data_IF_554005337166
#
_entry.id   IF_554005337166
#
_cell.length_a   1.000
_cell.length_b   1.000
_cell.length_c   1.000
_cell.angle_alpha   90.00
_cell.angle_beta   90.00
_cell.angle_gamma   90.00
#
_symmetry.space_group_name_H-M   'P 1'
#
loop_
_entity.id
_entity.type
_entity.pdbx_description
1 polymer ?
#
# COMPACT_ATOMS: atom_id res chain seq x y z
N UNK A 1 -10.60 -15.89 -28.41
CA UNK A 1 -9.89 -14.89 -27.47
C UNK A 1 -10.03 -15.56 -25.86
N UNK A 2 -8.93 -15.91 -25.70
CA UNK A 2 -9.06 -16.60 -24.37
C UNK A 2 -9.19 -15.14 -22.99
N UNK A 3 -10.44 -15.48 -22.38
CA UNK A 3 -10.33 -14.48 -20.93
C UNK A 3 -9.61 -14.71 -20.11
N UNK A 4 -8.20 -14.93 -20.01
CA UNK A 4 -7.82 -14.26 -18.84
C UNK A 4 -7.73 -14.07 -17.44
N UNK A 5 -8.28 -12.79 -17.67
CA UNK A 5 -8.92 -11.84 -16.06
C UNK A 5 -10.16 -12.61 -15.44
N UNK A 6 -9.70 -12.69 -14.04
CA UNK A 6 -11.14 -13.35 -13.46
C UNK A 6 -12.25 -11.88 -13.44
N UNK A 7 -13.40 -12.29 -13.31
CA UNK A 7 -13.90 -10.57 -12.98
C UNK A 7 -14.83 -11.23 -11.51
N UNK A 8 -14.83 -11.78 -10.89
CA UNK A 8 -15.73 -12.16 -10.05
C UNK A 8 -14.70 -12.07 -7.90
N UNK A 9 -13.79 -12.33 -8.26
CA UNK A 9 -12.62 -12.45 -7.45
C UNK A 9 -11.42 -11.95 -7.00
N UNK A 10 -11.28 -10.65 -6.34
CA UNK A 10 -10.31 -10.46 -6.13
C UNK A 10 -9.76 -9.96 -4.59
N UNK A 11 -8.25 -9.68 -5.06
CA UNK A 11 -7.33 -9.39 -3.29
C UNK A 11 -6.63 -8.40 -3.38
N UNK A 12 -6.67 -7.66 -2.53
CA UNK A 12 -5.70 -6.47 -1.81
C UNK A 12 -5.11 -6.53 -0.78
N UNK A 13 -3.46 -5.61 -1.20
CA UNK A 13 -2.95 -5.86 0.15
C UNK A 13 -2.09 -4.56 -0.15
N UNK A 14 -1.23 -3.88 0.72
CA UNK A 14 -0.22 -2.96 0.60
C UNK A 14 1.08 -3.86 1.24
N UNK A 15 1.95 -2.46 0.24
CA UNK A 15 3.39 -3.09 0.75
C UNK A 15 4.27 -1.62 0.87
N UNK A 16 5.08 -1.66 1.79
CA UNK A 16 5.93 -0.63 1.89
C UNK A 16 7.44 -0.51 1.17
N UNK A 17 7.28 0.79 0.10
CA UNK A 17 8.28 1.27 -0.55
C UNK A 17 9.27 1.77 0.53
N UNK A 18 10.51 1.83 0.86
CA UNK A 18 11.38 2.56 1.10
C UNK A 18 12.15 3.82 0.21
N UNK A 19 12.08 5.02 1.19
CA UNK A 19 12.08 6.25 -0.05
C UNK A 19 13.98 6.09 -0.20
N UNK A 20 14.20 6.60 -0.97
CA UNK A 20 15.56 7.22 -1.60
C UNK A 20 16.07 8.34 -0.35
N UNK A 21 14.89 8.86 0.11
CA UNK A 21 15.62 10.09 1.21
C UNK A 21 15.87 9.39 2.40
N UNK A 22 17.52 10.09 2.90
CA UNK A 22 17.82 9.45 4.40
C UNK A 22 17.28 10.29 5.18
N UNK A 23 17.53 9.04 6.62
CA UNK A 23 16.41 9.59 7.93
C UNK A 23 17.19 10.44 8.61
N UNK A 24 18.49 11.29 7.68
CA UNK A 24 19.33 12.75 8.67
C UNK A 24 19.10 13.89 7.60
N UNK A 25 17.54 13.08 6.67
CA UNK A 25 16.89 14.31 6.18
C UNK A 25 15.73 14.72 6.65
N UNK A 26 15.04 14.65 7.67
CA UNK A 26 14.41 14.99 8.21
C UNK A 26 14.67 15.91 9.04
N UNK A 27 13.80 17.28 9.18
CA UNK A 27 13.79 18.50 8.93
C UNK A 27 12.24 18.76 10.12
N UNK A 28 12.42 20.00 11.35
CA UNK A 28 11.05 20.69 11.50
C UNK A 28 10.39 20.89 10.48
N UNK A 29 9.10 20.89 10.03
CA UNK A 29 8.45 21.40 9.34
C UNK A 29 8.06 22.92 10.05
N UNK A 30 8.53 24.10 9.42
CA UNK A 30 8.38 25.81 9.28
C UNK A 30 6.83 26.27 9.18
N UNK A 31 6.42 27.03 10.01
CA UNK A 31 5.11 27.26 9.35
C UNK A 31 4.85 28.10 8.21
N UNK A 32 6.24 28.55 7.78
CA UNK A 32 6.64 29.69 6.44
C UNK A 32 6.97 28.39 4.99
N UNK A 33 7.06 27.18 5.10
CA UNK A 33 7.76 26.40 3.93
C UNK A 33 6.75 25.63 3.38
N UNK A 34 5.66 26.58 2.62
CA UNK A 34 5.35 26.16 1.59
C UNK A 34 6.22 26.28 0.63
N UNK A 35 6.07 25.88 -0.92
CA UNK A 35 6.36 25.27 -1.49
C UNK A 35 7.08 26.64 -2.35
N UNK A 36 8.02 27.59 -1.41
CA UNK A 36 9.11 28.40 -2.44
C UNK A 36 10.06 28.61 -2.24
N UNK A 37 10.98 28.64 -3.13
CA UNK A 37 12.16 29.20 -3.73
C UNK A 37 12.40 30.27 -2.31
N UNK A 38 13.51 29.55 -1.62
CA UNK A 38 14.60 30.76 -0.96
C UNK A 38 16.04 29.89 -0.93
N UNK A 39 17.00 31.25 -1.29
CA UNK A 39 18.37 30.42 -0.45
C UNK A 39 19.15 29.71 0.80
N UNK A 40 19.69 29.21 0.10
CA UNK A 40 20.47 28.31 1.62
C UNK A 40 21.52 29.26 2.72
N UNK A 41 20.75 29.89 3.91
CA UNK A 41 21.41 30.36 4.33
C UNK A 41 21.38 29.35 5.26
N UNK A 42 23.26 28.79 5.80
CA UNK A 42 23.40 28.25 6.94
C UNK A 42 23.42 28.54 8.09
N UNK A 43 22.32 28.04 8.94
CA UNK A 43 22.18 28.41 10.27
C UNK A 43 23.12 28.86 10.96
N UNK A 44 23.48 30.29 11.75
CA UNK A 44 24.61 30.66 12.61
C UNK A 44 23.77 30.14 14.18
N UNK A 45 25.11 29.07 14.04
CA UNK A 45 25.27 28.56 15.44
C UNK A 45 26.10 27.16 15.42
N UNK A 46 27.35 27.53 15.81
CA UNK A 46 28.34 26.42 15.99
C UNK A 46 27.33 25.15 17.18
N UNK A 47 26.48 23.94 16.50
CA UNK A 47 26.54 22.88 17.25
C UNK A 47 27.11 21.67 16.31
N UNK A 48 27.98 21.26 17.07
CA UNK A 48 28.33 19.65 16.37
C UNK A 48 27.44 18.86 16.09
N UNK A 49 28.00 18.12 14.96
CA UNK A 49 27.67 17.04 13.93
C UNK A 49 26.05 16.39 14.90
N UNK A 50 26.16 16.23 15.55
CA UNK A 50 24.82 15.76 16.71
C UNK A 50 23.52 16.78 17.52
N UNK A 51 23.96 17.89 17.54
CA UNK A 51 23.06 18.53 17.79
C UNK A 51 21.61 18.93 17.33
N UNK A 52 21.60 18.98 16.09
CA UNK A 52 20.54 18.36 15.29
C UNK A 52 19.42 17.09 15.63
N UNK A 53 20.81 16.25 16.56
CA UNK A 53 20.30 15.02 16.47
C UNK A 53 19.50 15.02 17.90
N UNK A 54 19.51 16.22 18.74
CA UNK A 54 19.28 15.58 20.18
C UNK A 54 17.58 16.06 20.37
N UNK A 55 17.23 14.83 20.24
CA UNK A 55 15.75 15.11 20.25
C UNK A 55 14.40 15.82 21.57
N UNK A 56 15.27 15.95 22.70
CA UNK A 56 15.04 16.56 24.24
C UNK A 56 13.88 16.17 23.95
N UNK A 57 13.16 15.08 24.27
CA UNK A 57 11.97 14.77 24.52
C UNK A 57 10.94 14.70 23.66
N UNK A 58 10.94 15.61 22.10
CA UNK A 58 9.95 15.74 21.61
C UNK A 58 9.86 14.21 20.08
N UNK A 59 8.67 14.08 20.54
CA UNK A 59 8.08 12.61 19.78
C UNK A 59 7.96 13.18 17.91
N UNK A 60 8.60 13.02 17.12
CA UNK A 60 9.33 12.98 15.65
C UNK A 60 7.81 12.38 14.96
N UNK A 61 6.77 13.39 14.37
CA UNK A 61 5.64 13.12 13.70
C UNK A 61 5.59 13.47 12.59
N UNK A 62 4.82 12.83 11.39
CA UNK A 62 4.80 13.55 10.63
C UNK A 62 3.77 14.84 10.23
N UNK A 63 3.14 14.92 10.98
CA UNK A 63 2.38 16.56 11.00
C UNK A 63 3.74 17.34 11.44
N UNK A 64 4.60 17.62 12.50
CA UNK A 64 5.85 18.21 12.75
C UNK A 64 7.26 17.93 11.67
N UNK A 65 7.17 17.29 11.17
CA UNK A 65 8.58 16.55 10.49
C UNK A 65 8.23 16.42 9.47
N UNK A 66 9.07 16.31 8.28
CA UNK A 66 9.47 15.94 6.80
C UNK A 66 10.56 15.55 6.55
N UNK A 67 10.93 15.14 5.32
CA UNK A 67 12.05 14.83 4.78
C UNK A 67 12.73 16.11 3.78
N UNK A 68 13.74 16.75 3.98
CA UNK A 68 14.25 18.14 3.07
C UNK A 68 14.52 17.54 1.64
N UNK A 69 14.98 16.31 1.60
CA UNK A 69 15.02 15.16 0.51
C UNK A 69 13.95 15.08 -0.47
N UNK A 70 12.87 14.34 0.11
CA UNK A 70 11.98 13.63 -0.42
C UNK A 70 10.78 14.47 0.55
N UNK A 71 10.16 15.67 0.50
CA UNK A 71 9.09 15.75 1.29
C UNK A 71 7.73 14.62 1.09
N UNK A 72 7.18 14.17 0.45
CA UNK A 72 6.04 12.70 -0.14
C UNK A 72 6.33 11.87 0.79
N UNK A 73 7.71 11.62 1.30
CA UNK A 73 7.92 10.40 1.80
C UNK A 73 7.89 10.38 2.92
N UNK A 74 6.95 9.80 4.00
CA UNK A 74 6.56 9.91 5.33
C UNK A 74 7.01 8.60 6.27
N UNK A 75 7.57 9.18 7.45
CA UNK A 75 7.70 8.39 8.45
C UNK A 75 6.33 7.34 9.08
N UNK A 76 7.29 5.91 8.51
CA UNK A 76 6.04 5.15 8.89
C UNK A 76 6.65 3.40 9.39
N UNK A 77 5.62 3.16 10.39
CA UNK A 77 6.57 1.82 11.15
C UNK A 77 5.35 1.12 11.03
N UNK A 78 5.91 -0.34 10.16
CA UNK A 78 5.43 -1.15 9.93
C UNK A 78 4.35 -2.19 11.20
N UNK A 79 4.80 -2.20 12.39
CA UNK A 79 4.11 -2.97 13.67
C UNK A 79 5.03 -2.10 14.73
N UNK A 80 4.34 -2.52 16.06
CA UNK A 80 5.34 -2.73 16.95
C UNK A 80 6.42 -2.94 17.38
N UNK A 81 7.68 -2.51 18.08
CA UNK A 81 9.13 -2.95 17.70
C UNK A 81 9.78 -2.65 16.68
N UNK A 82 9.06 -2.47 15.53
CA UNK A 82 9.90 -2.13 14.31
C UNK A 82 10.28 -1.18 14.05
N UNK A 83 11.53 -0.43 13.16
CA UNK A 83 12.09 0.91 13.24
C UNK A 83 11.14 1.86 12.01
N UNK A 84 10.78 2.81 12.60
CA UNK A 84 10.49 3.72 11.46
C UNK A 84 11.13 4.17 10.38
N UNK A 85 10.35 3.96 8.94
CA UNK A 85 11.75 4.41 7.78
C UNK A 85 10.72 5.40 7.12
N UNK A 86 11.30 6.20 6.65
CA UNK A 86 11.01 7.17 4.98
C UNK A 86 10.23 6.53 4.07
N UNK A 87 9.39 5.75 4.06
CA UNK A 87 8.86 5.21 2.76
C UNK A 87 7.41 5.70 2.09
N UNK A 88 7.44 5.74 0.86
CA UNK A 88 5.45 5.14 0.45
C UNK A 88 4.70 3.97 0.63
N UNK A 89 3.74 4.15 0.48
CA UNK A 89 2.64 2.92 0.48
C UNK A 89 2.39 2.59 -0.66
N UNK A 90 2.84 1.22 -1.36
CA UNK A 90 2.29 0.30 -2.78
C UNK A 90 1.40 -0.53 -2.38
N UNK A 91 0.06 -0.23 -3.31
CA UNK A 91 -1.43 -1.47 -3.02
C UNK A 91 -1.22 -2.03 -4.75
N UNK A 92 -2.19 -2.60 -4.33
CA UNK A 92 -2.22 -3.71 -5.77
C UNK A 92 -3.81 -4.91 -5.11
N UNK A 93 -4.48 -4.30 -6.93
CA UNK A 93 -5.37 -5.09 -6.91
C UNK A 93 -5.29 -6.11 -7.77
N UNK A 94 -5.56 -7.91 -7.27
CA UNK A 94 -4.84 -8.85 -8.13
C UNK A 94 -6.69 -9.29 -8.16
N UNK A 95 -6.54 -10.33 -9.28
CA UNK A 95 -8.00 -11.04 -9.96
C UNK A 95 -7.59 -12.53 -9.25
N UNK A 96 -7.89 -13.54 -8.56
CA UNK A 96 -7.98 -14.37 -7.98
C UNK A 96 -7.69 -15.60 -8.73
N UNK A 97 -8.09 -15.58 -9.71
CA UNK A 97 -7.86 -16.96 -10.84
C UNK A 97 -6.85 -17.36 -11.09
N UNK A 98 -5.77 -16.63 -11.71
CA UNK A 98 -4.61 -16.44 -12.19
C UNK A 98 -2.95 -15.43 -11.53
N UNK A 99 -4.08 -15.17 -10.59
CA UNK A 99 -2.91 -14.18 -10.05
C UNK A 99 -2.28 -12.54 -10.58
N UNK A 100 -2.91 -12.57 -11.79
CA UNK A 100 -2.27 -10.88 -11.97
C UNK A 100 -3.28 -9.77 -11.10
N UNK A 101 -2.04 -8.73 -11.16
CA UNK A 101 -2.49 -7.79 -10.58
C UNK A 101 -3.31 -6.74 -11.50
N UNK A 102 -4.08 -6.59 -11.52
CA UNK A 102 -5.27 -5.42 -12.43
C UNK A 102 -5.20 -4.24 -12.21
N UNK A 103 -5.25 -3.83 -11.09
CA UNK A 103 -4.89 -2.21 -10.57
C UNK A 103 -3.66 -2.08 -9.40
N UNK A 104 -3.11 -0.95 -9.40
CA UNK A 104 -2.01 -0.64 -8.96
C UNK A 104 -1.40 0.69 -8.27
N UNK A 105 -1.70 1.27 -7.35
CA UNK A 105 -1.40 3.02 -7.26
C UNK A 105 -0.32 2.92 -5.63
N UNK A 106 -0.17 3.60 -6.07
CA UNK A 106 1.30 4.40 -4.35
C UNK A 106 0.26 5.62 -3.82
N UNK A 107 0.46 5.49 -2.46
CA UNK A 107 -0.26 6.62 -1.55
C UNK A 107 1.39 6.63 -0.78
N UNK A 108 1.21 8.56 -0.12
CA UNK A 108 1.87 8.20 0.76
C UNK A 108 1.43 7.32 2.31
N UNK A 109 2.60 7.13 2.83
CA UNK A 109 2.30 5.90 3.95
C UNK A 109 1.69 6.27 4.99
N UNK A 110 0.29 6.08 5.12
CA UNK A 110 -0.14 6.63 6.26
C UNK A 110 -1.31 5.17 6.96
N UNK A 111 -1.93 5.17 8.48
CA UNK A 111 -2.93 4.13 8.94
C UNK A 111 -4.38 4.17 8.22
N UNK A 112 -4.45 4.83 7.15
CA UNK A 112 -5.99 4.47 6.41
C UNK A 112 -5.45 4.20 5.17
N UNK A 113 -4.17 4.64 4.34
CA UNK A 113 -3.85 4.82 2.94
C UNK A 113 -4.91 2.92 2.19
N UNK A 114 -4.02 2.08 2.76
CA UNK A 114 -4.58 0.60 2.66
C UNK A 114 -5.91 0.70 2.21
N UNK A 115 -7.08 1.21 3.19
CA UNK A 115 -8.03 1.35 3.11
C UNK A 115 -8.87 1.27 1.95
N UNK A 116 -8.21 3.12 1.68
CA UNK A 116 -8.69 3.97 1.05
C UNK A 116 -8.19 3.62 -0.44
N UNK A 117 -6.99 3.13 -0.84
CA UNK A 117 -6.48 2.64 -1.87
C UNK A 117 -6.84 1.36 -2.36
N UNK A 118 -7.67 0.33 -1.42
CA UNK A 118 -8.56 -0.71 -1.56
C UNK A 118 -9.86 -0.75 -2.29
N UNK A 119 -10.64 0.63 -1.81
CA UNK A 119 -11.69 0.98 -2.19
C UNK A 119 -11.89 1.62 -3.37
N UNK A 120 -10.81 2.72 -3.44
CA UNK A 120 -10.72 3.09 -5.19
C UNK A 120 -10.67 2.18 -6.19
N UNK A 121 -9.58 1.25 -6.04
CA UNK A 121 -9.32 0.17 -6.80
C UNK A 121 -10.48 -0.68 -7.08
N UNK A 122 -11.04 -0.85 -6.46
CA UNK A 122 -12.52 -2.00 -6.54
C UNK A 122 -13.73 -1.16 -7.26
N UNK A 123 -13.73 -0.14 -7.27
CA UNK A 123 -14.77 0.09 -7.62
C UNK A 123 -15.09 0.47 -8.77
N UNK A 124 -14.32 0.64 -9.70
CA UNK A 124 -14.23 0.27 -11.22
C UNK A 124 -14.64 -1.07 -11.22
N UNK A 125 -14.81 -1.90 -10.93
CA UNK A 125 -14.71 -3.66 -11.11
C UNK A 125 -16.49 -3.91 -10.59
N UNK A 126 -17.18 -2.69 -9.54
CA UNK A 126 -18.24 -3.00 -8.70
C UNK A 126 -19.59 -3.17 -9.25
N UNK A 127 -19.20 -2.33 -10.53
CA UNK A 127 -20.82 -1.44 -11.57
C UNK A 127 -20.61 -2.61 -12.45
N UNK A 128 -21.06 -3.91 -11.90
CA UNK A 128 -21.49 -5.64 -12.63
C UNK A 128 -22.75 -5.79 -11.81
N UNK A 129 -23.68 -6.48 -13.18
CA UNK A 129 -25.09 -7.48 -12.87
C UNK A 129 -24.71 -8.46 -11.44
N UNK A 130 -23.63 -9.18 -11.19
CA UNK A 130 -22.76 -9.93 -10.09
C UNK A 130 -22.56 -9.23 -9.56
N UNK A 131 -22.79 -10.16 -8.13
CA UNK A 131 -22.39 -9.32 -6.47
C UNK A 131 -20.20 -9.80 -7.32
N UNK A 132 -19.43 -8.95 -6.63
CA UNK A 132 -17.89 -9.16 -6.32
C UNK A 132 -17.81 -10.11 -5.23
N UNK A 133 -16.31 -10.57 -4.72
CA UNK A 133 -15.70 -10.84 -3.68
C UNK A 133 -14.49 -9.93 -3.28
N UNK A 134 -13.94 -9.18 -2.40
CA UNK A 134 -12.80 -9.05 -2.28
C UNK A 134 -11.82 -9.51 -1.10
N UNK A 135 -11.23 -10.36 -1.23
CA UNK A 135 -9.98 -10.80 0.04
C UNK A 135 -8.77 -9.92 0.32
N UNK A 136 -8.59 -9.58 1.51
CA UNK A 136 -8.22 -9.09 2.24
C UNK A 136 -7.58 -9.10 3.59
N UNK A 137 -6.90 -9.24 4.27
CA UNK A 137 -6.07 -8.75 5.17
C UNK A 137 -7.11 -8.53 6.75
N UNK A 138 -6.59 -9.10 7.86
CA UNK A 138 -7.05 -8.27 9.06
C UNK A 138 -7.21 -6.95 9.58
N UNK A 139 -6.10 -6.02 9.06
CA UNK A 139 -5.93 -5.17 8.68
C UNK A 139 -6.86 -4.14 7.92
N UNK A 140 -7.83 -4.84 7.42
CA UNK A 140 -8.97 -3.80 6.57
C UNK A 140 -10.58 -4.30 7.33
N UNK A 141 -10.23 -5.16 8.68
CA UNK A 141 -11.35 -5.45 9.07
C UNK A 141 -11.76 -4.16 9.81
N UNK A 142 -12.15 -2.97 9.19
CA UNK A 142 -12.72 -2.01 9.88
C UNK A 142 -14.23 -1.80 9.42
N UNK A 143 -15.12 -1.27 10.29
CA UNK A 143 -16.67 -1.01 10.20
C UNK A 143 -17.05 -0.38 8.57
N UNK A 144 -16.22 0.76 8.42
CA UNK A 144 -16.86 2.02 7.86
C UNK A 144 -16.01 1.23 6.12
N UNK A 145 -14.47 0.51 6.21
CA UNK A 145 -14.40 -0.05 5.05
C UNK A 145 -15.55 -1.79 4.69
N UNK A 146 -15.43 -2.49 5.17
CA UNK A 146 -16.64 -3.38 5.25
C UNK A 146 -18.05 -2.74 4.84
N UNK A 147 -18.78 -1.58 5.45
CA UNK A 147 -19.67 -1.50 4.93
C UNK A 147 -20.05 -0.42 3.49
N UNK A 148 -19.16 0.10 2.98
CA UNK A 148 -18.56 1.07 1.69
C UNK A 148 -18.35 -0.20 0.73
N UNK A 149 -17.50 -1.20 1.09
CA UNK A 149 -17.63 -2.44 0.33
C UNK A 149 -19.25 -2.93 -0.01
N UNK A 150 -19.84 -3.44 0.61
CA UNK A 150 -21.04 -4.06 0.60
C UNK A 150 -22.29 -2.35 -0.08
N UNK A 151 -21.99 -1.53 0.15
CA UNK A 151 -23.02 -0.30 -0.64
C UNK A 151 -22.22 -0.14 -1.85
N UNK A 152 -21.03 -0.65 -2.55
CA UNK A 152 -20.40 -1.01 -4.04
C UNK A 152 -21.46 -2.49 -4.20
N UNK A 153 -21.81 -3.41 -3.58
CA UNK A 153 -22.35 -4.42 -3.85
C UNK A 153 -21.12 -5.95 -3.93
N UNK A 154 -20.44 -5.08 -2.68
CA UNK A 154 -19.04 -6.44 -3.18
C UNK A 154 -19.14 -6.94 -1.82
N UNK A 155 -18.80 -8.26 -2.07
CA UNK A 155 -18.85 -9.57 -0.92
C UNK A 155 -17.41 -8.97 -0.09
N UNK A 156 -17.54 -8.82 1.32
CA UNK A 156 -16.11 -8.51 2.06
C UNK A 156 -15.44 -9.77 2.63
N UNK A 157 -14.29 -10.44 2.16
CA UNK A 157 -13.69 -11.76 2.18
C UNK A 157 -12.43 -10.89 3.09
N UNK A 158 -12.45 -10.35 3.99
CA UNK A 158 -11.53 -10.08 4.75
C UNK A 158 -11.46 -10.78 6.04
N UNK A 159 -10.40 -11.01 6.84
CA UNK A 159 -9.83 -11.65 7.74
C UNK A 159 -10.11 -11.09 8.77
N UNK A 160 -11.25 -11.50 9.87
CA UNK A 160 -11.15 -11.05 11.34
C UNK A 160 -10.38 -11.07 11.94
N UNK A 161 -10.53 -9.71 12.64
CA UNK A 161 -9.47 -9.25 13.74
C UNK A 161 -10.22 -10.03 14.41
N UNK A 162 -9.79 -11.15 15.85
CA UNK A 162 -10.19 -11.36 16.59
C UNK A 162 -9.48 -11.19 18.15
N UNK A 163 -8.53 -10.12 18.15
CA UNK A 163 -7.87 -9.55 19.09
C UNK A 163 -8.63 -8.13 19.66
N UNK A 164 -9.15 -8.48 20.77
CA UNK A 164 -9.79 -7.02 21.43
C UNK A 164 -10.64 -6.61 21.26
N UNK A 165 -11.43 -6.61 20.05
CA UNK A 165 -12.69 -6.00 19.38
C UNK A 165 -13.24 -6.67 18.32
N UNK A 166 -14.32 -6.38 18.42
CA UNK A 166 -15.97 -7.18 17.58
C UNK A 166 -14.99 -7.02 16.34
N UNK A 167 -15.52 -8.05 15.36
CA UNK A 167 -14.98 -7.88 13.53
C UNK A 167 -15.88 -7.54 13.27
N UNK A 168 -16.03 -6.81 12.22
CA UNK A 168 -16.80 -5.98 11.60
C UNK A 168 -17.53 -7.03 10.19
N UNK A 169 -16.97 -8.24 9.83
CA UNK A 169 -17.35 -9.16 9.15
C UNK A 169 -18.53 -10.09 10.15
N UNK A 170 -19.28 -10.66 9.26
CA UNK A 170 -20.74 -11.29 10.24
C UNK A 170 -20.40 -12.46 9.77
N UNK A 171 -21.15 -13.70 10.74
CA UNK A 171 -21.24 -14.87 10.60
C UNK A 171 -21.71 -15.78 9.22
N UNK A 172 -22.65 -14.91 8.65
CA UNK A 172 -22.83 -15.33 7.31
C UNK A 172 -21.58 -14.79 6.25
N UNK A 173 -21.05 -14.26 5.91
CA UNK A 173 -20.20 -14.31 5.67
C UNK A 173 -19.03 -15.02 5.66
N UNK A 174 -18.43 -15.69 6.98
CA UNK A 174 -17.69 -16.58 7.18
C UNK A 174 -18.33 -17.68 6.79
N UNK A 175 -19.47 -18.14 7.20
CA UNK A 175 -20.15 -19.61 6.66
C UNK A 175 -20.20 -19.54 5.10
N UNK A 176 -20.07 -18.88 4.15
CA UNK A 176 -19.70 -19.41 3.27
C UNK A 176 -18.45 -20.05 2.64
N UNK A 177 -18.43 -20.56 1.74
CA UNK A 177 -17.61 -21.42 1.35
C UNK A 177 -15.99 -21.11 0.62
N UNK A 178 -16.39 -19.97 -0.01
CA UNK A 178 -15.78 -19.08 -0.56
C UNK A 178 -14.90 -18.26 0.43
N UNK A 179 -15.27 -17.47 1.25
CA UNK A 179 -14.54 -16.94 2.11
C UNK A 179 -13.28 -17.75 2.53
N UNK A 180 -12.95 -19.07 3.08
CA UNK A 180 -11.66 -19.44 3.54
C UNK A 180 -11.00 -19.58 2.05
N UNK A 181 -11.51 -19.83 0.49
CA UNK A 181 -11.02 -20.02 -0.47
C UNK A 181 -9.79 -18.55 -0.30
N UNK A 182 -11.37 -17.35 -0.34
CA UNK A 182 -9.98 -15.98 -0.72
C UNK A 182 -9.31 -15.38 0.13
N UNK A 183 -9.57 -16.04 1.43
CA UNK A 183 -8.73 -15.75 2.93
C UNK A 183 -7.39 -16.56 2.28
N UNK A 184 -7.41 -17.86 1.85
CA UNK A 184 -5.92 -18.58 1.06
C UNK A 184 -5.34 -18.22 -0.08
N UNK A 185 -6.13 -17.63 -1.04
CA UNK A 185 -5.71 -17.15 -2.47
C UNK A 185 -5.31 -16.05 -2.28
N UNK A 186 -5.43 -15.04 -1.66
CA UNK A 186 -5.32 -13.44 -1.26
C UNK A 186 -3.92 -13.28 -1.21
N UNK A 187 -2.82 -14.82 -0.42
CA UNK A 187 -1.79 -14.73 -0.11
C UNK A 187 -0.94 -14.97 -1.35
N UNK A 188 -1.36 -15.09 -2.78
CA UNK A 188 -0.56 -14.95 -4.13
C UNK A 188 -0.09 -13.58 -4.59
N UNK A 189 -0.94 -12.20 -3.63
CA UNK A 189 -0.42 -11.15 -3.75
C UNK A 189 1.16 -10.82 -3.10
N UNK A 190 1.46 -11.17 -2.02
CA UNK A 190 2.73 -11.49 -1.69
C UNK A 190 3.47 -12.13 -2.51
N UNK A 191 3.35 -12.79 -3.20
CA UNK A 191 4.02 -13.19 -4.43
C UNK A 191 4.63 -12.33 -5.36
N UNK A 192 3.62 -11.56 -6.06
CA UNK A 192 3.56 -9.99 -6.36
C UNK A 192 4.77 -8.81 -5.95
N UNK A 193 4.38 -8.58 -5.14
CA UNK A 193 5.17 -7.60 -4.33
C UNK A 193 6.47 -8.31 -3.66
N UNK A 194 6.66 -9.37 -3.68
CA UNK A 194 8.00 -10.10 -3.26
C UNK A 194 8.77 -10.13 -4.53
N UNK A 195 8.29 -10.02 -5.55
CA UNK A 195 8.75 -9.81 -7.01
C UNK A 195 9.28 -8.70 -7.73
N UNK A 196 8.42 -7.69 -7.05
CA UNK A 196 8.39 -6.10 -7.35
C UNK A 196 9.37 -5.88 -6.43
N UNK A 197 9.70 -6.23 -5.38
CA UNK A 197 10.62 -5.82 -4.54
C UNK A 197 12.14 -5.94 -4.59
N UNK A 198 12.12 -7.78 -5.95
CA UNK A 198 13.24 -8.18 -5.82
C UNK A 198 13.38 -8.05 -6.99
N UNK A 199 13.25 -8.75 -8.00
CA UNK A 199 13.19 -8.54 -9.33
C UNK A 199 13.55 -6.96 -10.17
N UNK A 200 12.25 -6.45 -9.77
CA UNK A 200 12.28 -5.20 -10.32
C UNK A 200 12.93 -3.96 -9.35
N UNK A 201 13.47 -5.00 -8.17
CA UNK A 201 14.32 -3.73 -7.58
C UNK A 201 13.32 -2.48 -6.85
N UNK A 202 12.29 -2.71 -6.82
CA UNK A 202 11.15 -2.05 -5.96
C UNK A 202 11.20 -1.75 -4.38
N UNK A 203 12.15 -2.63 -4.27
CA UNK A 203 12.42 -2.58 -2.09
C UNK A 203 12.53 -1.23 -1.62
N UNK A 204 13.22 -0.60 -2.30
CA UNK A 204 14.19 1.55 -1.81
C UNK A 204 14.01 1.75 -3.43
N UNK A 205 13.14 2.67 -3.21
CA UNK A 205 13.07 3.38 -4.85
C UNK A 205 14.44 3.93 -5.04
N UNK A 206 14.62 4.38 -6.39
CA UNK A 206 15.55 5.39 -6.81
C UNK A 206 14.91 6.53 -7.48
N UNK A 207 13.48 6.59 -7.31
CA UNK A 207 13.12 7.82 -7.77
C UNK A 207 12.83 8.45 -6.37
N UNK A 208 12.26 10.15 -6.46
CA UNK A 208 11.61 10.84 -5.51
C UNK A 208 10.28 11.44 -5.80
N UNK A 209 9.27 11.55 -5.03
CA UNK A 209 8.38 12.15 -5.36
C UNK A 209 7.40 11.46 -5.41
N UNK A 210 5.99 11.54 -5.34
CA UNK A 210 5.27 10.39 -5.09
C UNK A 210 4.53 9.80 -6.46
N UNK A 211 4.57 10.84 -7.70
CA UNK A 211 4.09 10.80 -9.13
C UNK A 211 5.64 9.59 -9.65
N UNK A 212 6.85 9.83 -9.52
CA UNK A 212 7.78 9.16 -10.17
C UNK A 212 8.24 7.70 -9.21
N UNK A 213 7.24 7.51 -8.06
CA UNK A 213 8.03 6.74 -7.75
C UNK A 213 6.65 5.71 -7.76
N UNK A 214 5.52 6.21 -7.66
CA UNK A 214 4.22 5.58 -8.50
C UNK A 214 4.22 5.46 -9.50
N UNK A 215 4.60 6.03 -10.52
CA UNK A 215 4.99 5.37 -12.16
C UNK A 215 5.62 3.79 -11.69
N UNK A 216 6.80 4.28 -11.06
CA UNK A 216 7.74 3.05 -11.20
C UNK A 216 7.26 1.51 -10.68
N UNK A 217 6.32 1.89 -9.72
CA UNK A 217 5.56 0.95 -9.09
C UNK A 217 4.57 -0.09 -10.06
N UNK A 218 3.68 1.30 -10.61
CA UNK A 218 2.58 0.50 -11.44
C UNK A 218 3.85 0.13 -12.72
N UNK A 219 4.41 0.37 -13.14
CA UNK A 219 5.35 -0.43 -14.14
C UNK A 219 5.90 -1.48 -13.83
N UNK A 220 6.03 -2.01 -12.58
CA UNK A 220 6.73 -3.35 -12.06
C UNK A 220 5.89 -3.85 -11.74
N UNK A 221 4.67 -3.43 -11.57
CA UNK A 221 3.20 -4.18 -11.25
C UNK A 221 2.74 -4.81 -12.86
N UNK A 222 3.09 -4.04 -14.13
CA UNK A 222 2.97 -4.43 -14.82
C UNK A 222 3.92 -5.27 -15.65
N UNK A 223 4.99 -5.38 -15.53
CA UNK A 223 6.17 -6.20 -15.84
C UNK A 223 5.99 -7.56 -14.85
N UNK A 224 5.63 -7.44 -13.79
CA UNK A 224 5.44 -9.29 -13.09
C UNK A 224 4.20 -9.48 -14.29
N UNK A 225 3.03 -8.95 -14.16
CA UNK A 225 2.30 -9.47 -15.48
C UNK A 225 2.76 -10.31 -16.68
N UNK A 226 3.53 -9.22 -17.20
CA UNK A 226 4.15 -9.49 -18.75
C UNK A 226 5.28 -10.87 -18.55
N UNK A 227 5.57 -11.01 -17.51
CA UNK A 227 6.55 -11.88 -16.98
C UNK A 227 5.58 -13.41 -16.67
N UNK A 228 4.56 -13.54 -16.47
CA UNK A 228 3.42 -14.84 -15.63
C UNK A 228 2.60 -14.88 -17.22
N UNK A 229 2.28 -13.93 -18.26
CA UNK A 229 1.73 -14.00 -19.25
C UNK A 229 1.80 -15.57 -20.50
N UNK A 230 3.01 -15.84 -20.55
CA UNK A 230 3.27 -16.93 -21.56
C UNK A 230 2.76 -18.02 -21.03
N UNK A 231 3.54 -18.23 -19.39
CA UNK A 231 3.08 -19.46 -19.12
C UNK A 231 1.19 -19.75 -18.87
N UNK A 232 0.81 -18.43 -18.57
CA UNK A 232 -0.37 -18.49 -18.53
C UNK A 232 -1.37 -19.33 -19.81
N UNK A 233 -0.86 -18.68 -21.44
CA UNK A 233 -1.58 -18.97 -22.09
C UNK A 233 -0.98 -20.57 -22.49
N UNK A 234 0.50 -20.59 -22.12
CA UNK A 234 0.72 -22.15 -22.22
C UNK A 234 0.09 -23.31 -21.77
N UNK A 235 -0.51 -22.82 -20.29
CA UNK A 235 -1.58 -23.73 -19.53
C UNK A 235 -3.09 -23.69 -19.92
N UNK A 236 -3.34 -22.95 -20.81
CA UNK A 236 -4.47 -22.94 -21.23
C UNK A 236 -4.75 -23.54 -22.44
N UNK A 237 -3.91 -24.35 -23.33
CA UNK A 237 -3.97 -24.64 -24.85
C UNK A 237 -4.34 -26.00 -24.48
#
# INVERSE_FOLDING_TARGET
MKRLLSTEHFSVDGTLIEAWASMKSIRPKTPENGPGDGPDEPPAGGGGRNADASFHGQKRSNATHGSSTDPDARLYKKGAGKEARLCFMGHGLMENRHGLVVDACLTQADGHAERVAALHMIEPHADRPRAISLGADRGYDAEDFVNELRSMRVTPHVARNTSGRRSAIDRRTVRHPGYSVSLRIRKRIEEAFGWIKTVAGQRKTRFRGLDRVGWAFTFAAAAYNLVRLPRLLAESG
#
